data_IF_267212065023
#
_entry.id   IF_267212065023
#
_cell.length_a   1.000
_cell.length_b   1.000
_cell.length_c   1.000
_cell.angle_alpha   90.00
_cell.angle_beta   90.00
_cell.angle_gamma   90.00
#
_symmetry.space_group_name_H-M   'P 1'
#
loop_
_entity.id
_entity.type
_entity.pdbx_description
1 polymer ?
#
# COMPACT_ATOMS: atom_id res chain seq x y z
N UNK A 1 2.89 -10.58 -7.94
CA UNK A 1 1.39 -10.83 -8.11
C UNK A 1 1.04 -9.35 -7.66
N UNK A 2 -0.27 -8.95 -8.10
CA UNK A 2 -0.79 -7.86 -8.07
C UNK A 2 -1.79 -7.61 -7.01
N UNK A 3 -1.88 -6.77 -6.24
CA UNK A 3 -2.84 -7.21 -4.48
C UNK A 3 -3.42 -5.73 -5.18
N UNK A 4 -5.02 -5.61 -4.81
CA UNK A 4 -5.58 -5.14 -4.87
C UNK A 4 -6.28 -4.26 -3.45
N UNK A 5 -6.74 -2.67 -3.67
CA UNK A 5 -6.58 -2.75 -2.75
C UNK A 5 -8.32 -2.79 -1.98
N UNK A 6 -8.73 -2.54 -0.88
CA UNK A 6 -10.78 -2.50 -0.61
C UNK A 6 -10.64 -1.01 -0.40
N UNK A 7 -9.94 -0.44 -0.19
CA UNK A 7 -10.37 0.80 -0.07
C UNK A 7 -11.05 1.77 -1.42
N UNK A 8 -10.52 1.09 -2.54
CA UNK A 8 -11.13 1.12 -3.58
C UNK A 8 -12.04 0.60 -4.05
N UNK A 9 -12.30 -0.29 -3.51
CA UNK A 9 -13.47 -1.13 -3.88
C UNK A 9 -14.82 -0.65 -2.91
N UNK A 10 -14.94 -0.35 -1.59
CA UNK A 10 -15.13 0.42 -0.48
C UNK A 10 -15.77 1.97 -0.82
N UNK A 11 -15.12 2.73 -2.04
CA UNK A 11 -15.39 3.87 -1.84
C UNK A 11 -16.68 4.02 -3.50
N UNK A 12 -16.35 2.88 -4.20
CA UNK A 12 -17.50 2.72 -5.11
C UNK A 12 -18.48 2.60 -4.63
N UNK A 13 -18.58 1.16 -3.70
CA UNK A 13 -20.16 1.43 -2.80
C UNK A 13 -20.25 2.55 -1.85
N UNK A 14 -19.66 3.49 -1.08
CA UNK A 14 -19.38 4.60 -0.63
C UNK A 14 -20.64 5.21 -1.60
N UNK A 15 -19.74 6.04 -3.07
CA UNK A 15 -20.29 6.85 -4.25
C UNK A 15 -21.57 6.55 -4.29
N UNK A 16 -21.96 5.26 -4.32
CA UNK A 16 -23.74 4.69 -5.26
C UNK A 16 -24.56 4.63 -3.84
N UNK A 17 -24.21 4.09 -2.63
CA UNK A 17 -24.84 4.74 -1.33
C UNK A 17 -25.05 6.35 -1.09
N UNK A 18 -24.32 6.93 -1.51
CA UNK A 18 -24.57 8.40 -1.46
C UNK A 18 -25.57 8.65 -2.92
N UNK A 19 -25.63 8.26 -3.96
CA UNK A 19 -26.33 8.74 -4.51
C UNK A 19 -27.77 8.65 -5.25
N UNK A 20 -27.77 6.91 -4.34
CA UNK A 20 -29.06 5.81 -5.04
C UNK A 20 -29.79 5.81 -3.43
N UNK A 21 -29.04 5.43 -2.29
CA UNK A 21 -29.51 4.92 -0.75
C UNK A 21 -29.53 3.78 -1.33
N UNK A 22 -28.87 2.84 -1.72
CA UNK A 22 -29.01 1.55 -2.06
C UNK A 22 -29.11 0.42 -0.45
N UNK A 23 -29.64 -0.23 -0.12
CA UNK A 23 -29.70 -1.19 1.06
C UNK A 23 -28.47 -2.04 0.72
N UNK A 24 -28.15 -2.62 -0.02
CA UNK A 24 -27.07 -3.34 -1.07
C UNK A 24 -25.95 -2.57 -0.79
N UNK A 25 -25.95 -1.63 -0.74
CA UNK A 25 -24.14 -0.26 -1.19
C UNK A 25 -23.96 -0.52 0.26
N UNK A 26 -24.71 -0.13 1.32
CA UNK A 26 -24.50 0.04 2.78
C UNK A 26 -24.28 -1.14 3.21
N UNK A 27 -25.03 -2.33 2.94
CA UNK A 27 -24.73 -3.65 3.71
C UNK A 27 -22.87 -4.03 2.94
N UNK A 28 -22.99 -3.70 1.39
CA UNK A 28 -21.14 -3.83 1.66
C UNK A 28 -20.50 -3.07 2.09
N UNK A 29 -20.69 -1.63 2.25
CA UNK A 29 -20.00 -1.01 3.17
C UNK A 29 -19.48 -1.22 4.73
N UNK A 30 -20.65 -2.12 5.22
CA UNK A 30 -20.57 -2.69 6.38
C UNK A 30 -19.86 -3.87 6.70
N UNK A 31 -20.00 -4.72 5.80
CA UNK A 31 -18.91 -6.35 4.92
C UNK A 31 -17.77 -5.49 5.08
N UNK A 32 -17.44 -4.60 4.70
CA UNK A 32 -15.78 -4.03 4.16
C UNK A 32 -15.41 -3.42 5.51
N UNK A 33 -16.48 -2.54 6.43
CA UNK A 33 -15.76 -2.10 7.80
C UNK A 33 -15.38 -3.16 8.57
N UNK A 34 -16.26 -4.29 8.81
CA UNK A 34 -15.73 -5.43 9.78
C UNK A 34 -14.54 -6.41 9.08
N UNK A 35 -13.58 -6.36 7.75
CA UNK A 35 -12.52 -6.44 7.68
C UNK A 35 -11.53 -5.29 7.70
N UNK A 36 -11.76 -3.95 8.06
CA UNK A 36 -11.21 -2.91 8.68
C UNK A 36 -10.92 -3.19 10.09
N UNK A 37 -12.40 -3.79 11.09
CA UNK A 37 -11.73 -3.42 12.27
C UNK A 37 -10.91 -4.88 12.83
N UNK A 38 -10.99 -5.78 11.98
CA UNK A 38 -9.52 -6.74 12.28
C UNK A 38 -8.52 -6.11 12.44
N UNK A 39 -8.30 -5.86 10.89
CA UNK A 39 -6.70 -4.91 10.88
C UNK A 39 -6.36 -3.93 11.29
N UNK A 40 -7.11 -3.06 12.19
CA UNK A 40 -7.39 -2.30 13.17
C UNK A 40 -6.24 -3.15 14.28
N UNK A 41 -7.40 -4.25 14.69
CA UNK A 41 -6.70 -4.74 15.73
C UNK A 41 -5.17 -5.17 15.71
N UNK A 42 -4.85 -5.92 14.38
CA UNK A 42 -3.40 -6.52 14.22
C UNK A 42 -2.20 -5.36 13.48
N UNK A 43 -2.75 -3.92 13.76
CA UNK A 43 -1.83 -2.96 13.19
C UNK A 43 -0.67 -2.95 14.20
N UNK A 44 0.76 -3.38 13.28
CA UNK A 44 1.69 -2.55 13.63
C UNK A 44 2.85 -4.50 14.37
N UNK A 45 1.47 -5.12 14.23
CA UNK A 45 1.92 -6.64 14.84
C UNK A 45 2.71 -7.34 13.62
N UNK A 46 3.62 -8.10 14.04
CA UNK A 46 4.24 -8.98 13.12
C UNK A 46 3.62 -9.20 11.88
N UNK A 47 4.41 -9.80 10.91
CA UNK A 47 3.62 -10.86 9.54
C UNK A 47 2.55 -12.19 10.20
N UNK A 48 3.23 -12.89 10.83
CA UNK A 48 2.38 -13.91 11.63
C UNK A 48 1.51 -13.77 12.11
N UNK A 49 1.59 -12.85 13.42
CA UNK A 49 0.15 -12.23 13.90
C UNK A 49 -0.87 -12.34 12.70
N UNK A 50 -0.27 -11.41 11.91
CA UNK A 50 -1.61 -10.52 11.23
C UNK A 50 -2.14 -11.62 10.41
N UNK A 51 -1.43 -12.65 9.57
CA UNK A 51 -1.43 -13.97 8.95
C UNK A 51 -2.79 -14.70 9.72
N UNK A 52 -2.10 -14.95 11.05
CA UNK A 52 -2.95 -15.66 11.79
C UNK A 52 -3.88 -15.23 12.32
N UNK A 53 -4.78 -14.05 12.55
CA UNK A 53 -5.41 -13.78 13.25
C UNK A 53 -6.30 -13.41 11.47
N UNK A 54 -6.27 -13.04 10.65
CA UNK A 54 -6.75 -13.11 9.54
C UNK A 54 -7.33 -14.31 8.71
N UNK A 55 -6.39 -15.55 8.85
CA UNK A 55 -7.02 -16.76 8.73
C UNK A 55 -8.16 -16.99 9.52
N UNK A 56 -8.34 -16.39 11.09
CA UNK A 56 -9.10 -17.10 11.99
C UNK A 56 -10.44 -16.01 11.71
N UNK A 57 -10.48 -14.86 11.48
CA UNK A 57 -11.36 -14.28 11.70
C UNK A 57 -11.56 -13.13 10.48
N UNK A 58 -10.47 -12.80 9.22
CA UNK A 58 -11.17 -12.61 8.45
C UNK A 58 -11.69 -13.62 6.95
N UNK A 59 -11.02 -14.59 7.23
CA UNK A 59 -11.19 -15.62 6.15
C UNK A 59 -12.56 -16.18 5.65
N UNK A 60 -13.06 -16.54 6.91
CA UNK A 60 -14.47 -16.64 6.69
C UNK A 60 -15.16 -15.36 6.39
N UNK A 61 -15.01 -14.11 6.35
CA UNK A 61 -16.11 -13.09 6.70
C UNK A 61 -15.78 -12.30 5.01
N UNK A 62 -14.64 -13.30 4.35
CA UNK A 62 -13.73 -12.82 2.77
C UNK A 62 -15.06 -14.01 1.90
N UNK A 63 -15.45 -15.16 2.37
CA UNK A 63 -15.69 -16.27 1.70
C UNK A 63 -17.53 -15.89 1.79
N UNK A 64 -17.85 -15.76 3.24
CA UNK A 64 -19.04 -15.11 2.69
C UNK A 64 -19.59 -13.75 2.20
N UNK A 65 -18.65 -12.84 2.27
CA UNK A 65 -19.13 -11.82 1.13
C UNK A 65 -18.77 -11.66 0.04
N UNK A 66 -18.10 -12.67 -0.53
CA UNK A 66 -17.83 -13.25 -2.43
C UNK A 66 -19.18 -14.20 -2.54
N UNK A 67 -19.82 -15.06 -1.88
CA UNK A 67 -20.72 -15.60 -1.95
C UNK A 67 -22.38 -14.96 -1.74
N UNK A 68 -21.90 -13.57 -1.30
CA UNK A 68 -23.10 -12.93 -0.86
C UNK A 68 -23.26 -11.86 -2.42
N UNK A 69 -22.03 -11.69 -2.74
CA UNK A 69 -21.94 -10.76 -4.26
C UNK A 69 -22.47 -11.30 -5.04
N UNK A 70 -21.85 -12.80 -5.48
CA UNK A 70 -22.74 -13.79 -6.62
C UNK A 70 -24.08 -13.91 -6.27
N UNK A 71 -24.52 -13.96 -5.35
CA UNK A 71 -25.97 -14.06 -5.03
C UNK A 71 -26.53 -12.71 -5.20
N UNK A 72 -26.11 -11.68 -4.79
CA UNK A 72 -27.01 -10.01 -5.04
C UNK A 72 -26.67 -9.68 -6.49
N UNK A 73 -25.66 -10.16 -7.70
CA UNK A 73 -25.84 -9.97 -8.94
C UNK A 73 -26.69 -10.73 -9.65
N UNK A 74 -27.24 -11.83 -9.19
CA UNK A 74 -28.17 -12.40 -9.66
C UNK A 74 -29.76 -12.30 -9.66
N UNK A 75 -29.77 -11.26 -8.45
CA UNK A 75 -30.95 -11.20 -8.29
C UNK A 75 -31.07 -9.24 -8.43
N UNK A 76 -30.56 -8.91 -9.17
CA UNK A 76 -30.30 -6.93 -10.26
C UNK A 76 -30.34 -7.43 -11.29
N UNK A 77 -30.54 -6.04 -11.63
CA UNK A 77 -30.68 -5.75 -13.13
C UNK A 77 -28.87 -5.54 -13.24
N UNK A 78 -28.94 -6.38 -14.85
CA UNK A 78 -27.29 -6.16 -15.43
C UNK A 78 -26.80 -5.20 -15.40
N UNK A 79 -27.58 -3.95 -16.52
CA UNK A 79 -27.29 -2.47 -16.52
C UNK A 79 -27.05 -2.32 -15.42
N UNK A 80 -27.13 -2.01 -14.17
CA UNK A 80 -27.46 -1.73 -12.87
C UNK A 80 -25.54 -0.75 -12.41
N UNK A 81 -25.74 0.43 -12.02
CA UNK A 81 -24.24 0.76 -11.48
C UNK A 81 -23.97 -0.58 -10.21
N UNK A 82 -24.79 -0.89 -9.63
CA UNK A 82 -24.92 -1.57 -8.52
C UNK A 82 -23.86 -2.95 -9.06
N UNK A 83 -24.76 -3.65 -10.18
CA UNK A 83 -24.08 -4.85 -10.55
C UNK A 83 -22.54 -4.26 -10.97
N UNK A 84 -22.73 -3.23 -11.89
CA UNK A 84 -20.92 -3.34 -12.15
C UNK A 84 -20.21 -3.30 -11.34
N UNK A 85 -20.27 -2.40 -9.88
CA UNK A 85 -19.80 -2.22 -8.68
C UNK A 85 -19.35 -3.42 -7.74
N UNK A 86 -20.54 -4.83 -8.12
CA UNK A 86 -20.01 -6.08 -7.93
C UNK A 86 -19.48 -6.46 -8.63
N UNK A 87 -19.50 -6.43 -10.45
CA UNK A 87 -18.98 -6.97 -10.84
C UNK A 87 -17.09 -6.76 -10.66
N UNK A 88 -17.00 -5.64 -10.73
CA UNK A 88 -15.10 -5.07 -10.31
C UNK A 88 -14.99 -5.68 -8.96
N UNK A 89 -15.72 -6.00 -8.34
CA UNK A 89 -15.40 -6.75 -7.06
C UNK A 89 -14.90 -8.03 -7.12
N UNK A 90 -16.11 -9.00 -7.53
CA UNK A 90 -15.85 -10.43 -8.16
C UNK A 90 -14.47 -10.01 -8.96
N UNK A 91 -14.35 -9.49 -10.10
CA UNK A 91 -13.09 -9.56 -11.60
C UNK A 91 -11.55 -9.07 -10.31
N UNK A 92 -11.75 -8.52 -9.39
CA UNK A 92 -10.52 -8.19 -8.86
C UNK A 92 -10.56 -9.18 -8.01
N UNK A 93 -11.41 -9.91 -7.44
CA UNK A 93 -11.41 -11.08 -6.00
C UNK A 93 -10.12 -11.93 -5.71
N UNK A 94 -8.91 -12.26 -6.72
CA UNK A 94 -7.95 -12.74 -6.49
C UNK A 94 -7.15 -11.94 -5.86
N UNK A 95 -7.00 -10.51 -6.59
CA UNK A 95 -5.40 -9.79 -5.61
C UNK A 95 -6.32 -9.00 -4.45
N UNK A 96 -7.68 -8.83 -4.60
CA UNK A 96 -8.12 -8.38 -3.13
C UNK A 96 -8.22 -9.92 -1.81
N UNK A 97 -7.67 -10.79 -1.57
CA UNK A 97 -7.50 -11.86 -1.28
C UNK A 97 -6.43 -12.12 -0.89
N UNK A 98 -5.45 -11.53 -1.53
CA UNK A 98 -3.90 -11.93 -1.28
C UNK A 98 -3.38 -11.84 0.07
N UNK A 99 -4.02 -10.76 0.45
CA UNK A 99 -3.56 -10.18 2.32
C UNK A 99 -3.51 -11.50 3.22
N UNK A 100 -4.93 -12.61 2.70
CA UNK A 100 -5.21 -13.87 3.78
C UNK A 100 -4.41 -14.80 3.43
N UNK A 101 -3.36 -14.43 2.79
CA UNK A 101 -2.11 -15.37 1.84
C UNK A 101 -0.69 -14.77 2.75
N UNK A 102 -0.42 -13.71 2.91
CA UNK A 102 0.45 -13.08 3.27
C UNK A 102 0.85 -11.91 4.50
N UNK A 103 1.52 -12.14 5.68
CA UNK A 103 0.77 -10.75 6.89
C UNK A 103 1.86 -9.92 6.18
N UNK A 104 2.54 -9.96 5.53
CA UNK A 104 3.40 -8.70 4.75
C UNK A 104 2.43 -7.83 4.50
N UNK A 105 1.40 -8.22 3.67
CA UNK A 105 0.61 -7.33 2.68
C UNK A 105 -0.28 -6.63 3.17
N UNK A 106 -0.43 -5.73 3.08
CA UNK A 106 -1.72 -4.73 3.61
C UNK A 106 -3.03 -4.44 2.79
N UNK A 107 -3.92 -4.34 3.58
CA UNK A 107 -4.89 -4.17 2.74
C UNK A 107 -5.70 -3.46 1.82
N UNK A 108 -4.83 -2.63 1.74
CA UNK A 108 -5.10 -0.90 1.20
C UNK A 108 -3.60 -0.74 0.54
N UNK A 109 -3.63 -0.74 -0.82
CA UNK A 109 -2.22 0.26 -1.17
C UNK A 109 -2.29 1.45 -0.70
N UNK A 110 -2.90 2.17 -0.16
CA UNK A 110 -2.74 4.12 0.14
C UNK A 110 -1.73 4.22 0.73
N UNK A 111 -0.73 3.25 1.94
CA UNK A 111 0.28 3.78 2.19
C UNK A 111 1.69 3.80 1.35
N UNK A 112 1.53 3.00 0.10
CA UNK A 112 2.32 2.45 -1.07
C UNK A 112 1.82 4.32 -1.80
N UNK A 113 0.87 4.77 -2.12
CA UNK A 113 0.41 5.96 -2.96
C UNK A 113 0.53 6.95 -2.16
N UNK A 114 0.56 7.17 -1.01
CA UNK A 114 1.10 8.12 -0.71
C UNK A 114 2.87 8.07 -0.52
N UNK A 115 3.30 7.35 -0.23
CA UNK A 115 5.08 7.03 -0.36
C UNK A 115 5.20 7.25 -1.81
N UNK A 116 4.86 7.44 -2.97
CA UNK A 116 5.27 7.56 -4.39
C UNK A 116 4.39 9.28 -4.75
N UNK A 117 3.56 9.67 -3.60
CA UNK A 117 2.93 10.92 -4.35
C UNK A 117 4.00 11.86 -4.43
N UNK A 118 4.79 12.26 -3.70
CA UNK A 118 5.86 13.40 -3.52
C UNK A 118 6.59 13.51 -4.94
N UNK A 119 7.39 12.36 -5.62
CA UNK A 119 7.38 11.85 -6.66
C UNK A 119 7.05 12.11 -8.06
N UNK A 120 5.33 12.04 -7.88
CA UNK A 120 4.22 11.99 -8.78
C UNK A 120 4.21 13.59 -8.82
N UNK A 121 4.21 14.20 -7.47
CA UNK A 121 4.01 15.66 -7.72
C UNK A 121 5.57 16.53 -8.51
N UNK A 122 6.17 16.43 -7.83
CA UNK A 122 7.78 16.70 -8.36
C UNK A 122 7.86 16.52 -9.86
N UNK A 123 7.44 15.05 -10.34
CA UNK A 123 7.27 15.27 -11.92
C UNK A 123 6.84 16.13 -12.71
N UNK A 124 5.39 16.42 -12.01
CA UNK A 124 4.52 17.42 -12.59
C UNK A 124 5.17 18.62 -12.37
N UNK A 125 5.89 19.30 -11.35
CA UNK A 125 6.57 20.29 -11.50
C UNK A 125 7.45 20.77 -11.60
N UNK A 126 7.91 20.05 -12.57
CA UNK A 126 9.89 19.73 -13.00
C UNK A 126 9.42 19.55 -14.86
N UNK A 127 8.72 21.01 -15.37
CA UNK A 127 8.49 21.50 -16.43
C UNK A 127 9.16 21.67 -17.40
N UNK A 128 10.63 21.51 -16.88
CA UNK A 128 11.96 21.93 -17.59
C UNK A 128 12.94 21.01 -17.87
N UNK A 129 12.21 19.77 -16.68
CA UNK A 129 13.76 18.34 -17.00
C UNK A 129 13.26 17.63 -18.37
N UNK A 130 14.01 17.69 -18.87
CA UNK A 130 13.63 16.95 -20.23
C UNK A 130 14.52 15.61 -20.73
N UNK A 131 15.60 15.15 -19.46
CA UNK A 131 16.44 14.85 -20.10
C UNK A 131 16.45 12.87 -19.43
N UNK A 132 16.85 11.91 -20.46
CA UNK A 132 16.50 11.15 -19.45
C UNK A 132 17.67 10.30 -18.68
N UNK A 133 19.17 10.58 -18.56
CA UNK A 133 20.19 10.83 -17.73
C UNK A 133 19.40 11.03 -16.40
N UNK A 134 18.84 12.21 -16.16
CA UNK A 134 18.43 13.14 -15.61
C UNK A 134 17.54 12.69 -14.55
N UNK A 135 16.77 12.25 -15.62
CA UNK A 135 15.29 11.62 -14.85
C UNK A 135 15.91 9.72 -13.41
N UNK A 136 16.63 9.36 -14.70
CA UNK A 136 17.63 8.04 -13.78
C UNK A 136 18.28 8.69 -12.36
N UNK A 137 19.07 9.50 -13.02
CA UNK A 137 20.04 9.89 -11.68
C UNK A 137 19.12 10.45 -10.34
N UNK A 138 18.08 11.11 -10.70
CA UNK A 138 17.02 11.59 -9.90
C UNK A 138 16.19 10.40 -9.10
N UNK A 139 15.56 9.36 -9.91
CA UNK A 139 15.12 8.17 -9.67
C UNK A 139 15.98 7.19 -8.66
N UNK A 140 17.19 7.41 -8.37
CA UNK A 140 18.53 6.81 -7.92
C UNK A 140 18.68 7.41 -6.36
N UNK A 141 18.93 8.77 -6.93
CA UNK A 141 18.55 9.89 -5.64
C UNK A 141 17.46 9.06 -4.64
N UNK A 142 16.11 9.82 -5.26
CA UNK A 142 15.14 9.49 -4.63
C UNK A 142 14.48 8.08 -3.78
N UNK A 143 14.96 7.06 -4.15
CA UNK A 143 14.99 5.61 -4.11
C UNK A 143 16.18 5.62 -2.84
N UNK A 144 17.20 6.39 -2.37
CA UNK A 144 18.20 6.93 -1.67
C UNK A 144 17.32 6.98 -0.49
N UNK A 145 17.08 8.25 -0.19
CA UNK A 145 16.34 9.22 0.18
C UNK A 145 14.91 8.63 0.69
N UNK A 146 14.03 7.65 -0.17
CA UNK A 146 13.18 7.19 0.73
C UNK A 146 13.21 5.48 1.40
N UNK A 147 14.72 5.10 0.81
CA UNK A 147 15.11 4.24 1.99
C UNK A 147 15.70 4.71 3.16
N UNK A 148 16.25 5.48 3.02
CA UNK A 148 16.85 6.37 4.66
C UNK A 148 15.66 6.85 5.81
N UNK A 149 14.12 7.29 5.28
CA UNK A 149 13.31 7.42 5.73
C UNK A 149 12.45 6.45 6.41
N UNK A 150 12.85 5.33 5.26
CA UNK A 150 11.99 4.07 5.92
C UNK A 150 12.50 3.62 7.04
N UNK A 151 13.95 4.22 7.15
CA UNK A 151 14.44 3.60 8.31
C UNK A 151 14.74 4.41 9.75
N UNK A 152 14.47 6.04 9.33
CA UNK A 152 14.46 6.76 10.50
C UNK A 152 15.95 7.33 10.14
N UNK A 153 16.48 7.39 9.23
CA UNK A 153 17.51 7.89 8.94
C UNK A 153 18.08 8.88 8.08
N UNK A 154 18.46 10.38 8.89
CA UNK A 154 18.99 11.43 7.99
C UNK A 154 19.42 11.38 6.54
N UNK A 155 18.87 11.30 5.64
CA UNK A 155 19.41 11.29 4.73
C UNK A 155 20.39 12.24 3.91
N UNK A 156 20.65 13.39 4.54
CA UNK A 156 21.85 14.26 3.99
C UNK A 156 22.89 13.76 4.54
N UNK A 157 22.99 13.33 6.43
CA UNK A 157 23.85 12.71 6.80
C UNK A 157 23.95 11.35 6.35
N UNK A 158 23.25 10.30 6.12
CA UNK A 158 23.98 9.22 5.32
C UNK A 158 24.62 8.85 4.26
N UNK A 159 24.04 10.40 3.10
CA UNK A 159 24.90 10.28 2.00
C UNK A 159 25.94 10.72 2.30
N UNK A 160 26.29 11.95 2.97
CA UNK A 160 27.90 12.03 2.98
C UNK A 160 28.76 11.58 3.68
N UNK A 161 28.15 10.99 5.14
CA UNK A 161 29.44 9.35 5.61
C UNK A 161 29.55 8.72 4.64
N UNK A 162 28.24 8.30 4.13
CA UNK A 162 28.68 7.13 2.94
C UNK A 162 29.66 7.30 2.27
N UNK A 163 29.43 8.86 1.67
CA UNK A 163 30.81 9.23 0.73
C UNK A 163 31.67 9.41 0.94
N UNK A 164 32.27 9.94 1.98
CA UNK A 164 33.42 9.78 2.99
C UNK A 164 33.57 8.46 3.01
N UNK A 165 33.06 7.87 3.78
CA UNK A 165 34.04 5.98 3.97
C UNK A 165 34.20 5.93 2.82
N UNK A 166 33.58 5.94 1.28
CA UNK A 166 34.10 5.28 0.22
C UNK A 166 35.36 5.93 -0.12
N UNK A 167 35.69 7.41 0.37
CA UNK A 167 36.59 7.94 -0.73
C UNK A 167 38.05 7.39 0.21
N UNK A 168 37.88 7.13 1.91
CA UNK A 168 38.63 6.78 2.78
C UNK A 168 39.11 5.04 2.61
N UNK A 169 38.16 4.61 1.71
CA UNK A 169 39.05 3.15 1.09
C UNK A 169 38.04 1.54 1.03
N UNK A 170 37.08 2.29 1.75
CA UNK A 170 36.12 1.50 2.17
C UNK A 170 35.84 0.24 1.11
N UNK A 171 36.26 -1.20 1.00
CA UNK A 171 36.11 -1.82 -0.04
C UNK A 171 34.42 -2.40 -0.41
N UNK A 172 34.50 -2.47 -1.81
CA UNK A 172 33.13 -2.67 -2.42
C UNK A 172 32.50 -3.89 -1.82
N UNK A 173 33.63 -4.76 -1.84
CA UNK A 173 33.02 -6.78 -1.12
C UNK A 173 31.89 -6.33 0.10
N UNK A 174 32.69 -4.89 1.04
CA UNK A 174 31.44 -4.70 2.06
C UNK A 174 30.43 -3.30 1.93
N UNK A 175 30.03 -3.23 0.89
CA UNK A 175 28.94 -2.12 0.53
C UNK A 175 27.57 -2.87 1.12
N UNK A 176 27.65 -3.77 2.09
CA UNK A 176 26.59 -4.24 2.73
C UNK A 176 26.32 -3.11 3.90
N UNK A 177 27.87 -2.81 4.68
CA UNK A 177 27.99 -2.09 5.77
C UNK A 177 27.49 -0.63 5.71
N UNK A 178 27.23 -0.18 4.27
CA UNK A 178 27.08 1.34 4.24
C UNK A 178 25.61 1.36 3.77
N UNK A 179 24.51 0.49 4.35
CA UNK A 179 23.23 0.39 4.24
C UNK A 179 22.83 1.40 5.19
N UNK A 180 21.06 2.05 4.82
CA UNK A 180 20.91 2.89 5.44
C UNK A 180 20.46 2.16 6.84
N UNK A 181 19.66 1.10 6.87
CA UNK A 181 19.67 0.01 8.07
C UNK A 181 20.75 -0.36 9.31
N UNK A 182 21.88 -0.20 8.77
CA UNK A 182 23.18 -0.27 9.63
C UNK A 182 23.52 1.36 9.93
N UNK A 183 22.92 2.08 9.67
CA UNK A 183 23.52 4.00 9.71
C UNK A 183 23.10 4.14 11.17
N UNK A 184 24.55 4.35 11.83
CA UNK A 184 24.56 4.15 13.53
C UNK A 184 23.41 6.12 13.64
N UNK A 185 23.04 7.07 13.43
CA UNK A 185 22.37 8.09 13.62
C UNK A 185 21.27 7.97 13.40
N UNK A 186 20.50 7.91 14.68
CA UNK A 186 18.88 8.37 14.72
C UNK A 186 18.43 9.95 14.69
N UNK A 187 17.28 10.10 13.75
CA UNK A 187 17.41 11.60 13.51
C UNK A 187 17.04 12.87 14.47
N UNK A 188 17.48 12.78 15.26
CA UNK A 188 17.44 13.60 16.80
C UNK A 188 18.92 14.22 17.10
N UNK A 189 18.92 15.14 16.18
CA UNK A 189 20.04 16.22 16.45
C UNK A 189 19.57 17.20 15.64
N UNK A 190 18.86 18.11 16.21
CA UNK A 190 19.14 19.78 15.66
C UNK A 190 20.49 19.94 15.59
N UNK A 191 20.49 20.38 14.13
CA UNK A 191 21.42 22.14 14.19
C UNK A 191 21.46 22.86 14.21
#
# INVERSE_FOLDING_TARGET
>A
TLVHCWSHLRRRFVKLARNSKSPIAEAAIRHIAQLYAIEAMVRGASPDIRLAARKEHSLALVAALKMWFEKQLSMISSGSTLAEDIRYALNHWQGLTRFLEDGRLELDTNPVENAIRPVCLTRKNALFAGHEVGAENWALLASIVATCKLNDVNPAAYIAETLETIIDGHPHSRIKDLMPWRFRKTSSQPQ
#
